data_IF_316991186331
#
_entry.id   IF_316991186331
#
_cell.length_a   1.000
_cell.length_b   1.000
_cell.length_c   1.000
_cell.angle_alpha   90.00
_cell.angle_beta   90.00
_cell.angle_gamma   90.00
#
_symmetry.space_group_name_H-M   'P 1'
#
loop_
_entity.id
_entity.type
_entity.pdbx_description
1 polymer ?
#
# COMPACT_ATOMS: atom_id res chain seq x y z
N UNK A 1 1.53 -6.19 18.03
CA UNK A 1 1.38 -4.54 18.44
C UNK A 1 0.27 -4.21 17.53
N UNK A 2 -0.56 -3.12 17.58
CA UNK A 2 -1.22 -2.32 16.74
C UNK A 2 -1.08 -1.12 15.98
N UNK A 3 -0.77 -0.14 15.33
CA UNK A 3 -0.27 0.81 15.28
C UNK A 3 -1.64 1.36 14.03
N UNK A 4 -2.17 2.56 14.46
CA UNK A 4 -3.20 3.44 14.17
C UNK A 4 -2.87 4.61 12.69
N UNK A 5 -1.37 4.53 12.28
CA UNK A 5 -1.23 5.31 11.30
C UNK A 5 0.36 4.82 11.10
N UNK A 6 1.05 5.21 10.24
CA UNK A 6 2.51 4.55 9.67
C UNK A 6 3.37 5.71 10.76
N UNK A 7 2.86 7.22 11.03
CA UNK A 7 3.82 7.86 12.07
C UNK A 7 3.93 7.17 13.39
N UNK A 8 2.93 6.34 13.90
CA UNK A 8 3.23 5.52 15.14
C UNK A 8 4.48 4.50 14.98
N UNK A 9 4.15 3.71 13.54
CA UNK A 9 5.43 2.66 13.31
C UNK A 9 6.89 3.71 13.03
N UNK A 10 7.08 4.66 12.65
CA UNK A 10 7.88 5.42 12.66
C UNK A 10 8.91 5.42 14.19
N UNK A 11 8.00 6.03 14.86
CA UNK A 11 8.39 6.36 16.05
C UNK A 11 8.77 4.94 17.30
N UNK A 12 8.31 4.22 16.60
CA UNK A 12 8.50 2.44 17.27
C UNK A 12 9.67 2.40 16.38
N UNK A 13 9.91 2.28 15.32
CA UNK A 13 11.56 2.48 14.61
C UNK A 13 12.20 3.14 15.38
N UNK A 14 12.09 4.12 15.70
CA UNK A 14 12.88 5.19 15.65
C UNK A 14 13.44 4.93 17.32
N UNK A 15 12.50 4.70 18.23
CA UNK A 15 13.25 4.11 19.54
C UNK A 15 13.62 2.96 19.58
N UNK A 16 13.46 2.09 18.98
CA UNK A 16 14.00 0.79 18.80
C UNK A 16 15.72 0.92 17.91
N UNK A 17 16.27 1.73 17.83
CA UNK A 17 16.97 2.33 16.40
C UNK A 17 16.96 1.66 14.94
N UNK A 18 15.68 0.80 14.82
CA UNK A 18 15.21 0.60 13.18
C UNK A 18 15.08 1.58 12.24
N UNK A 19 15.25 2.95 13.03
CA UNK A 19 15.21 3.82 12.00
C UNK A 19 16.16 5.01 12.09
N UNK A 20 16.77 5.73 11.01
CA UNK A 20 17.72 6.62 11.17
C UNK A 20 16.89 8.19 10.15
N UNK A 21 16.97 9.54 10.53
CA UNK A 21 16.68 9.98 10.07
C UNK A 21 18.16 10.94 9.40
N UNK A 22 17.58 11.58 7.78
CA UNK A 22 18.61 11.81 7.21
C UNK A 22 18.38 13.84 6.98
N UNK A 23 18.72 14.51 7.81
CA UNK A 23 18.40 16.35 7.79
C UNK A 23 18.72 16.15 6.65
N UNK A 24 20.25 16.16 6.09
CA UNK A 24 20.90 16.82 4.92
C UNK A 24 19.99 16.86 3.63
N UNK A 25 19.92 17.75 2.59
CA UNK A 25 19.27 17.45 1.48
C UNK A 25 19.90 16.53 0.89
N UNK A 26 18.95 15.45 0.14
CA UNK A 26 19.70 14.41 -0.57
C UNK A 26 18.42 13.92 -1.99
N UNK A 27 19.19 13.83 -3.11
CA UNK A 27 18.49 13.86 -4.41
C UNK A 27 17.28 12.67 -4.41
N UNK A 28 16.38 13.11 -4.94
CA UNK A 28 15.03 12.03 -4.89
C UNK A 28 15.77 11.02 -6.33
N UNK A 29 16.33 11.78 -7.51
CA UNK A 29 17.02 11.19 -8.11
C UNK A 29 17.89 10.48 -8.70
N UNK A 30 18.13 8.97 -8.43
CA UNK A 30 19.21 8.06 -8.18
C UNK A 30 19.32 8.28 -6.52
N UNK A 31 20.04 9.33 -6.29
CA UNK A 31 21.02 9.59 -4.73
C UNK A 31 20.37 8.89 -3.66
N UNK A 32 18.59 8.89 -3.67
CA UNK A 32 18.24 8.16 -2.82
C UNK A 32 17.80 7.24 -2.45
N UNK A 33 17.56 6.20 -3.98
CA UNK A 33 17.90 5.07 -4.17
C UNK A 33 18.93 4.28 -3.75
N UNK A 34 20.10 4.81 -3.95
CA UNK A 34 21.67 4.22 -4.43
C UNK A 34 21.81 4.35 -2.27
N UNK A 35 21.47 5.30 -1.74
CA UNK A 35 21.57 5.21 -0.08
C UNK A 35 20.77 3.97 0.24
N UNK A 36 19.45 3.60 -0.02
CA UNK A 36 18.38 2.64 0.42
C UNK A 36 19.29 1.13 0.05
N UNK A 37 19.35 1.24 -1.60
CA UNK A 37 20.29 -0.22 -1.71
C UNK A 37 21.41 -0.30 -0.72
N UNK A 38 22.03 0.19 -0.68
CA UNK A 38 23.50 0.24 0.07
C UNK A 38 22.81 -0.33 1.29
N UNK A 39 22.09 0.84 1.91
CA UNK A 39 21.68 0.63 3.44
C UNK A 39 20.80 -1.04 3.18
N UNK A 40 20.09 -1.47 2.65
CA UNK A 40 19.47 -2.25 2.59
C UNK A 40 20.29 -3.74 2.48
N UNK A 41 21.58 -3.33 1.85
CA UNK A 41 22.76 -4.52 1.35
C UNK A 41 23.44 -4.89 3.05
N UNK A 42 23.31 -3.88 3.20
CA UNK A 42 24.25 -3.85 5.16
C UNK A 42 23.23 -3.96 6.28
N UNK A 43 22.16 -4.68 5.87
CA UNK A 43 21.32 -5.19 7.08
C UNK A 43 20.99 -3.65 7.37
N UNK A 44 20.87 -2.90 6.92
CA UNK A 44 20.58 -1.30 8.11
C UNK A 44 19.50 -1.19 8.40
N UNK A 45 18.93 0.03 9.13
CA UNK A 45 17.95 0.45 9.09
C UNK A 45 16.95 1.41 8.21
N UNK A 46 15.37 1.58 8.43
CA UNK A 46 14.66 1.93 7.44
C UNK A 46 15.61 4.22 7.53
N UNK A 47 14.79 4.57 6.62
CA UNK A 47 15.68 5.78 5.99
C UNK A 47 14.23 6.24 6.30
N UNK A 48 14.55 7.98 7.06
CA UNK A 48 13.58 9.06 6.90
C UNK A 48 14.34 10.00 6.93
N UNK A 49 14.13 10.36 5.32
CA UNK A 49 14.96 11.62 4.56
C UNK A 49 13.89 12.66 4.33
N UNK A 50 14.52 13.99 5.14
CA UNK A 50 13.71 14.74 5.70
C UNK A 50 13.24 16.04 4.99
N UNK A 51 15.00 16.38 4.18
CA UNK A 51 14.95 17.17 3.04
C UNK A 51 15.46 16.65 1.35
N UNK A 52 14.41 16.45 1.26
CA UNK A 52 14.35 15.44 -0.27
C UNK A 52 14.48 16.81 -0.98
N UNK A 53 15.16 17.11 -2.38
CA UNK A 53 15.73 18.39 -2.67
C UNK A 53 14.48 18.19 -3.75
N UNK A 54 13.63 19.43 -3.94
CA UNK A 54 12.75 20.00 -4.96
C UNK A 54 11.50 19.66 -3.91
N UNK A 55 11.44 19.49 -2.62
CA UNK A 55 9.64 18.77 -1.72
C UNK A 55 10.20 19.46 -0.35
N UNK A 56 9.25 19.56 0.32
CA UNK A 56 8.95 19.35 1.44
C UNK A 56 8.44 18.79 2.37
N UNK A 57 8.01 17.41 1.31
CA UNK A 57 7.47 16.37 1.94
C UNK A 57 8.57 15.35 2.39
N UNK A 58 8.64 14.46 3.40
CA UNK A 58 9.57 13.80 3.76
C UNK A 58 9.46 12.58 3.03
N UNK A 59 10.68 12.10 2.63
CA UNK A 59 10.61 10.63 1.76
C UNK A 59 11.37 9.19 2.88
N UNK A 60 10.39 8.50 3.46
CA UNK A 60 10.51 6.87 3.63
C UNK A 60 11.06 6.41 2.84
N UNK A 61 12.40 5.42 2.84
CA UNK A 61 12.88 4.72 2.26
C UNK A 61 13.42 3.48 3.21
N UNK A 62 13.29 2.19 2.59
CA UNK A 62 13.81 0.86 3.00
C UNK A 62 13.37 0.35 4.14
N UNK A 63 11.88 0.63 4.49
CA UNK A 63 10.66 0.54 5.51
C UNK A 63 10.85 -0.85 6.05
N UNK A 64 10.40 -1.90 4.99
CA UNK A 64 10.27 -3.06 4.97
C UNK A 64 11.97 -4.10 4.69
N UNK A 65 13.00 -3.60 4.49
CA UNK A 65 13.77 -3.88 4.48
C UNK A 65 14.73 -5.32 4.91
N UNK A 66 13.92 -5.43 6.35
CA UNK A 66 14.17 -6.60 6.93
C UNK A 66 13.02 -7.17 7.75
N UNK A 67 13.09 -8.84 7.90
CA UNK A 67 12.31 -9.66 8.48
C UNK A 67 11.84 -9.24 9.44
N UNK A 68 12.34 -8.13 10.64
CA UNK A 68 12.04 -8.35 12.19
C UNK A 68 11.07 -6.98 11.75
N UNK A 69 11.29 -5.62 11.06
CA UNK A 69 10.57 -4.50 10.54
C UNK A 69 9.31 -5.12 9.99
N UNK A 70 9.06 -6.34 9.04
CA UNK A 70 8.17 -7.22 8.59
C UNK A 70 7.23 -7.45 9.55
N UNK A 71 7.89 -8.59 10.78
CA UNK A 71 7.12 -8.60 11.89
C UNK A 71 6.35 -7.36 12.34
N UNK A 72 7.30 -7.03 13.19
CA UNK A 72 6.61 -5.71 14.09
C UNK A 72 5.24 -4.95 13.03
N UNK A 73 5.41 -4.97 11.45
CA UNK A 73 4.30 -4.18 10.93
C UNK A 73 2.97 -5.08 10.96
N UNK A 74 3.28 -6.06 10.98
CA UNK A 74 2.42 -7.08 11.24
C UNK A 74 1.59 -7.70 12.64
N UNK A 75 2.10 -7.19 13.22
CA UNK A 75 1.73 -6.90 14.82
C UNK A 75 2.08 -8.02 15.30
N UNK A 76 3.06 -8.76 15.03
CA UNK A 76 4.45 -9.89 16.27
C UNK A 76 5.31 -8.96 16.47
N UNK A 77 5.94 -9.85 17.51
CA UNK A 77 7.23 -8.93 18.34
C UNK A 77 7.97 -9.69 17.72
N UNK A 78 8.34 -10.52 17.17
CA UNK A 78 9.22 -11.26 16.51
C UNK A 78 9.10 -11.91 15.37
N UNK A 79 10.19 -12.63 14.40
CA UNK A 79 10.50 -12.78 13.14
C UNK A 79 9.82 -14.31 13.38
N UNK A 80 9.55 -14.98 14.50
CA UNK A 80 8.76 -16.38 15.24
C UNK A 80 7.07 -16.26 14.45
N UNK A 81 6.65 -14.72 15.25
CA UNK A 81 5.43 -14.60 14.97
C UNK A 81 4.73 -13.95 13.22
N UNK A 82 5.68 -14.26 12.39
CA UNK A 82 5.44 -14.40 10.98
C UNK A 82 5.20 -15.97 10.88
N UNK A 83 5.21 -16.85 11.38
CA UNK A 83 4.81 -18.36 10.99
C UNK A 83 3.42 -18.52 11.55
N UNK A 84 3.01 -17.63 12.87
CA UNK A 84 1.78 -17.77 13.08
C UNK A 84 0.86 -16.78 11.84
N UNK A 85 1.38 -15.89 11.81
CA UNK A 85 0.87 -15.30 10.06
C UNK A 85 0.47 -16.32 9.18
N UNK A 86 1.74 -16.74 9.28
CA UNK A 86 1.50 -18.36 7.66
C UNK A 86 0.26 -18.86 8.20
N UNK A 87 0.35 -19.38 9.73
CA UNK A 87 -0.80 -20.57 9.96
C UNK A 87 -1.69 -20.08 9.95
N UNK A 88 -2.71 -18.91 9.84
CA UNK A 88 -3.65 -17.90 10.36
C UNK A 88 -3.80 -17.95 8.61
N UNK A 89 -2.81 -17.52 7.41
CA UNK A 89 -3.28 -17.56 5.95
C UNK A 89 -3.96 -19.12 5.32
N UNK A 90 -2.70 -20.14 6.22
CA UNK A 90 -3.51 -21.84 5.90
C UNK A 90 -5.07 -21.98 5.92
N UNK A 91 -5.13 -21.14 7.63
CA UNK A 91 -6.47 -21.71 8.08
C UNK A 91 -7.85 -20.88 6.89
N UNK A 92 -7.03 -19.32 6.64
CA UNK A 92 -8.40 -18.72 5.92
C UNK A 92 -8.29 -19.10 4.69
N UNK A 93 -7.71 -19.64 4.37
CA UNK A 93 -7.64 -20.83 2.43
C UNK A 93 -8.35 -21.42 2.66
N UNK A 94 -7.94 -22.75 3.92
CA UNK A 94 -9.33 -24.01 4.28
C UNK A 94 -9.73 -23.88 5.51
N UNK A 95 -10.66 -23.04 5.77
CA UNK A 95 -11.32 -23.43 6.86
C UNK A 95 -11.56 -24.41 7.11
N UNK A 96 -10.86 -25.61 7.98
CA UNK A 96 -12.10 -26.73 8.38
C UNK A 96 -13.13 -26.27 9.61
N UNK A 97 -14.07 -26.50 9.65
CA UNK A 97 -15.21 -26.69 10.31
C UNK A 97 -14.77 -26.95 11.76
N UNK A 98 -14.94 -26.38 13.26
CA UNK A 98 -14.70 -27.06 14.42
C UNK A 98 -14.89 -28.82 14.25
N UNK A 99 -14.34 -29.79 14.33
CA UNK A 99 -14.62 -31.08 15.18
C UNK A 99 -15.44 -31.05 16.42
N UNK A 100 -15.46 -30.51 17.41
CA UNK A 100 -16.32 -30.37 18.55
C UNK A 100 -16.37 -29.19 19.35
N UNK A 101 -16.86 -29.53 20.61
CA UNK A 101 -16.22 -27.94 21.57
C UNK A 101 -15.21 -27.82 22.02
N UNK A 102 -14.63 -28.81 22.36
CA UNK A 102 -13.04 -28.47 22.45
C UNK A 102 -11.70 -28.01 21.28
N UNK A 103 -12.23 -28.33 20.37
CA UNK A 103 -11.91 -27.39 19.15
C UNK A 103 -12.24 -26.23 18.69
N UNK A 104 -13.54 -25.98 19.53
CA UNK A 104 -14.35 -24.49 19.09
C UNK A 104 -13.57 -23.34 19.88
N UNK A 105 -12.87 -24.11 21.58
CA UNK A 105 -12.80 -23.35 22.64
C UNK A 105 -10.86 -23.05 22.61
N UNK A 106 -10.51 -24.14 21.95
CA UNK A 106 -8.75 -23.95 21.29
C UNK A 106 -8.78 -22.69 20.63
N UNK A 107 -9.77 -22.78 19.65
CA UNK A 107 -9.73 -22.01 18.43
C UNK A 107 -10.27 -20.30 18.69
N UNK A 108 -10.73 -20.28 19.84
CA UNK A 108 -11.62 -19.24 20.42
C UNK A 108 -10.93 -17.43 20.01
N UNK A 109 -9.63 -17.64 20.10
CA UNK A 109 -8.74 -16.69 20.25
C UNK A 109 -9.07 -16.59 18.79
N UNK A 110 -9.25 -17.00 17.81
CA UNK A 110 -8.53 -16.93 16.41
C UNK A 110 -10.30 -16.62 15.82
N UNK A 111 -11.31 -17.53 16.03
CA UNK A 111 -12.25 -16.40 15.87
C UNK A 111 -12.89 -15.30 16.18
N UNK A 112 -12.27 -14.95 17.70
CA UNK A 112 -12.56 -13.46 18.04
C UNK A 112 -11.68 -12.36 17.06
N UNK A 113 -10.69 -12.93 16.49
CA UNK A 113 -10.04 -12.06 15.52
C UNK A 113 -11.01 -11.87 14.27
N UNK A 114 -11.62 -12.95 13.84
CA UNK A 114 -12.51 -13.15 12.64
C UNK A 114 -13.79 -12.20 12.30
N UNK A 115 -13.80 -11.59 13.52
CA UNK A 115 -15.39 -10.69 14.39
C UNK A 115 -14.61 -9.36 13.58
N UNK A 116 -13.65 -8.80 13.54
CA UNK A 116 -12.80 -7.71 13.19
C UNK A 116 -12.72 -7.93 11.49
N UNK A 117 -12.94 -8.62 11.04
CA UNK A 117 -13.05 -8.72 9.59
C UNK A 117 -13.60 -7.35 8.94
N UNK A 118 -15.03 -6.67 9.08
CA UNK A 118 -15.14 -5.83 8.48
C UNK A 118 -14.74 -4.50 9.00
N UNK A 119 -14.01 -3.87 7.70
CA UNK A 119 -13.24 -2.34 8.23
C UNK A 119 -14.77 -1.35 9.09
N UNK A 120 -13.90 -0.46 9.95
CA UNK A 120 -14.96 0.78 10.13
C UNK A 120 -15.00 2.09 9.42
N UNK A 121 -15.84 2.32 8.67
CA UNK A 121 -15.91 3.22 7.69
C UNK A 121 -16.00 4.51 8.78
N UNK A 122 -15.38 5.57 8.74
CA UNK A 122 -15.26 7.28 9.28
C UNK A 122 -16.06 7.71 8.46
N UNK A 123 -16.00 8.81 9.03
CA UNK A 123 -17.22 9.64 8.39
C UNK A 123 -16.16 10.73 7.92
N UNK A 124 -15.28 11.24 8.40
CA UNK A 124 -14.64 12.19 8.91
C UNK A 124 -12.55 11.20 8.73
N UNK A 125 -11.44 12.28 8.27
CA UNK A 125 -10.29 11.23 8.35
C UNK A 125 -9.58 12.11 7.82
N UNK A 126 -8.20 12.28 8.47
CA UNK A 126 -7.10 13.29 8.65
C UNK A 126 -6.88 12.97 7.37
N UNK A 127 -7.19 12.20 6.00
CA UNK A 127 -6.57 12.33 5.18
C UNK A 127 -7.26 12.91 3.88
N UNK A 128 -8.35 13.39 4.33
CA UNK A 128 -9.65 14.53 4.02
C UNK A 128 -8.95 16.20 4.46
N UNK A 129 -8.22 16.20 5.07
CA UNK A 129 -8.17 17.84 6.34
C UNK A 129 -7.42 18.59 5.06
N UNK A 130 -6.71 18.14 4.01
CA UNK A 130 -6.03 19.05 3.20
C UNK A 130 -6.95 19.12 1.77
N UNK A 131 -7.53 19.63 0.76
CA UNK A 131 -8.02 18.78 -0.35
C UNK A 131 -7.24 19.88 -1.59
N UNK A 132 -6.86 19.12 -2.71
CA UNK A 132 -6.22 20.22 -3.77
C UNK A 132 -6.94 19.39 -5.34
N UNK A 133 -8.01 20.33 -5.74
CA UNK A 133 -8.85 19.81 -7.08
C UNK A 133 -8.45 20.58 -7.56
N UNK A 134 -9.54 20.11 -9.39
CA UNK A 134 -8.78 20.93 -10.40
C UNK A 134 -7.33 21.49 -10.73
N UNK A 135 -7.30 22.45 -11.32
CA UNK A 135 -6.33 23.03 -11.68
C UNK A 135 -4.79 23.71 -10.99
N UNK A 136 -4.95 23.09 -9.52
CA UNK A 136 -4.20 23.76 -8.33
C UNK A 136 -3.24 21.83 -8.33
N UNK A 137 -4.27 20.81 -8.79
CA UNK A 137 -3.28 19.82 -8.57
C UNK A 137 -1.82 19.57 -9.68
N UNK A 138 -0.48 19.79 -8.76
CA UNK A 138 0.59 18.96 -9.42
C UNK A 138 0.93 18.19 -8.71
N UNK A 139 1.22 16.96 -8.73
CA UNK A 139 2.35 16.16 -8.19
C UNK A 139 3.64 16.12 -8.06
N UNK A 140 4.25 16.91 -8.95
CA UNK A 140 5.21 17.06 -8.76
C UNK A 140 5.99 17.73 -7.62
N UNK A 141 4.79 18.49 -6.28
CA UNK A 141 5.33 18.72 -4.91
C UNK A 141 5.57 17.60 -4.29
N UNK A 142 5.62 16.26 -4.86
CA UNK A 142 5.86 14.84 -4.31
C UNK A 142 7.10 14.54 -4.27
N UNK A 143 7.82 14.01 -3.40
CA UNK A 143 9.53 13.26 -3.53
C UNK A 143 9.39 12.10 -4.63
N UNK A 144 8.92 12.45 -5.69
CA UNK A 144 8.46 10.67 -6.64
C UNK A 144 10.26 10.62 -6.98
N UNK A 145 10.65 9.25 -6.77
CA UNK A 145 12.02 8.89 -7.26
C UNK A 145 12.05 8.46 -8.78
N UNK A 146 13.08 8.80 -8.87
CA UNK A 146 13.69 8.01 -10.04
C UNK A 146 14.77 7.55 -9.70
N UNK A 147 14.56 5.95 -10.00
CA UNK A 147 14.84 4.72 -9.19
C UNK A 147 16.58 4.47 -9.78
N UNK A 148 16.90 4.12 -11.05
CA UNK A 148 18.00 3.14 -12.10
C UNK A 148 18.32 4.26 -12.77
N UNK A 149 19.29 4.61 -13.21
CA UNK A 149 20.03 5.67 -14.06
C UNK A 149 19.40 5.28 -15.38
N UNK A 150 18.68 4.55 -16.07
CA UNK A 150 17.82 3.82 -17.26
C UNK A 150 16.36 3.98 -17.68
N UNK A 151 15.76 4.31 -16.02
CA UNK A 151 14.05 4.41 -15.87
C UNK A 151 13.65 5.69 -16.81
N UNK A 152 12.60 5.51 -17.30
CA UNK A 152 12.33 6.60 -18.41
C UNK A 152 11.82 7.92 -17.44
N UNK A 153 11.35 7.89 -16.58
CA UNK A 153 10.35 8.88 -15.47
C UNK A 153 10.69 8.90 -13.97
N UNK A 154 10.12 9.71 -12.82
CA UNK A 154 9.86 9.17 -11.97
C UNK A 154 8.74 8.64 -11.49
N UNK A 155 8.90 7.52 -10.56
CA UNK A 155 8.09 5.99 -10.24
C UNK A 155 7.48 6.33 -8.84
N UNK A 156 6.03 6.50 -8.79
CA UNK A 156 5.84 6.25 -7.75
C UNK A 156 5.84 4.61 -6.70
N UNK A 157 6.18 4.19 -6.47
CA UNK A 157 7.00 2.73 -5.68
C UNK A 157 6.08 1.94 -4.91
N UNK A 158 5.30 2.33 -4.13
CA UNK A 158 4.31 2.03 -3.01
C UNK A 158 3.25 2.74 -2.92
N UNK A 159 2.28 2.46 -3.94
CA UNK A 159 0.68 2.80 -3.83
C UNK A 159 -0.10 1.79 -3.81
N UNK A 160 -0.87 2.15 -2.91
CA UNK A 160 -2.04 1.29 -2.79
C UNK A 160 -2.73 1.76 -3.49
N UNK A 161 -3.24 0.76 -4.21
CA UNK A 161 -4.29 1.01 -5.57
C UNK A 161 -5.36 0.72 -5.01
N UNK A 162 -6.59 0.86 -5.18
CA UNK A 162 -8.26 0.98 -4.56
C UNK A 162 -9.11 0.63 -5.84
N UNK A 163 -9.30 -0.64 -6.56
CA UNK A 163 -10.28 -0.62 -7.28
C UNK A 163 -11.32 -1.64 -6.88
N UNK A 164 -12.48 -1.33 -7.48
CA UNK A 164 -13.57 -2.30 -7.74
C UNK A 164 -14.68 -2.13 -8.66
N UNK A 165 -14.86 -4.36 -9.17
CA UNK A 165 -15.30 -3.92 -10.69
C UNK A 165 -17.13 -4.01 -10.30
N UNK A 166 -17.70 -3.42 -11.56
CA UNK A 166 -19.44 -2.85 -11.22
C UNK A 166 -20.10 -3.79 -10.46
N UNK A 167 -19.68 -5.43 -9.81
CA UNK A 167 -20.71 -6.14 -9.24
C UNK A 167 -19.95 -6.59 -8.53
N UNK A 168 -19.17 -6.03 -7.90
CA UNK A 168 -18.62 -6.34 -6.51
C UNK A 168 -18.80 -5.46 -5.48
N UNK A 169 -18.84 -6.06 -4.00
CA UNK A 169 -19.26 -5.45 -2.93
C UNK A 169 -17.96 -5.14 -2.84
N UNK A 170 -16.96 -6.34 -2.87
CA UNK A 170 -15.49 -5.86 -2.23
C UNK A 170 -14.73 -5.07 -2.89
N UNK A 171 -13.73 -4.27 -2.61
CA UNK A 171 -12.74 -3.54 -3.40
C UNK A 171 -11.86 -4.38 -3.47
N UNK A 172 -11.12 -4.24 -4.61
CA UNK A 172 -9.43 -4.51 -4.33
C UNK A 172 -8.56 -3.78 -4.17
N UNK A 173 -7.33 -4.23 -3.73
CA UNK A 173 -6.34 -3.15 -2.91
C UNK A 173 -4.58 -4.05 -4.03
N UNK A 174 -4.36 -3.42 -4.48
CA UNK A 174 -2.75 -3.74 -5.13
C UNK A 174 -1.93 -2.82 -5.20
N UNK A 175 -0.36 -3.70 -5.03
CA UNK A 175 0.15 -2.05 -5.17
C UNK A 175 0.96 -2.60 -6.64
N UNK A 176 0.90 -1.59 -7.66
CA UNK A 176 1.12 -1.52 -8.65
C UNK A 176 2.05 -0.07 -9.09
N UNK A 177 3.56 -0.23 -9.48
CA UNK A 177 4.38 1.00 -9.45
C UNK A 177 3.32 2.14 -10.65
N UNK A 178 3.92 3.55 -10.58
CA UNK A 178 3.07 4.47 -11.04
C UNK A 178 4.01 5.28 -11.97
N UNK A 179 3.74 5.56 -13.33
CA UNK A 179 5.43 6.55 -13.75
C UNK A 179 4.59 7.54 -14.09
N UNK A 180 5.11 8.71 -13.18
CA UNK A 180 4.96 10.28 -13.84
C UNK A 180 5.06 10.58 -15.04
N UNK A 181 3.56 11.04 -15.63
CA UNK A 181 3.40 11.54 -17.14
C UNK A 181 3.46 13.36 -17.02
N UNK A 182 3.35 13.85 -15.99
CA UNK A 182 2.98 15.29 -15.52
C UNK A 182 1.98 15.56 -14.57
N UNK A 183 1.65 17.04 -14.56
CA UNK A 183 1.30 17.64 -13.31
C UNK A 183 0.13 16.87 -12.53
N UNK A 184 -0.92 16.06 -13.66
CA UNK A 184 -1.95 15.71 -13.14
C UNK A 184 -2.20 14.09 -13.34
N UNK A 185 -0.89 13.15 -14.05
CA UNK A 185 -1.03 12.29 -14.41
C UNK A 185 -0.22 11.03 -13.91
N UNK A 186 -0.15 9.98 -14.07
CA UNK A 186 0.11 8.92 -13.76
C UNK A 186 -0.16 8.04 -15.15
N UNK A 187 0.96 7.13 -15.45
CA UNK A 187 0.75 5.73 -15.78
C UNK A 187 0.79 4.38 -15.18
N UNK A 188 -0.09 3.53 -14.74
CA UNK A 188 -0.42 2.35 -13.99
C UNK A 188 -0.11 0.93 -15.34
N UNK A 189 1.06 0.08 -14.68
CA UNK A 189 0.93 -1.14 -15.18
C UNK A 189 0.38 -2.21 -14.77
N UNK A 190 -0.33 -2.30 -15.28
CA UNK A 190 -1.38 -3.81 -15.18
C UNK A 190 -0.99 -5.73 -15.93
N UNK A 191 -0.77 -6.10 -14.70
CA UNK A 191 -0.64 -7.62 -15.46
C UNK A 191 -2.08 -7.78 -15.43
N UNK A 192 -2.54 -8.77 -16.70
CA UNK A 192 -3.76 -9.11 -17.10
C UNK A 192 -4.36 -9.93 -16.07
N UNK A 193 -3.64 -10.79 -15.41
CA UNK A 193 -4.41 -11.21 -14.25
C UNK A 193 -4.67 -10.81 -13.11
N UNK A 194 -4.15 -9.17 -12.60
CA UNK A 194 -4.15 -8.84 -11.23
C UNK A 194 -5.76 -8.04 -11.11
N UNK A 195 -6.41 -8.05 -10.00
CA UNK A 195 -7.33 -7.62 -9.37
C UNK A 195 -7.55 -6.12 -10.22
N UNK A 196 -6.84 -5.49 -10.43
CA UNK A 196 -6.99 -3.92 -10.87
C UNK A 196 -7.51 -4.39 -12.16
N UNK A 197 -6.80 -5.24 -12.93
CA UNK A 197 -7.11 -5.17 -14.73
C UNK A 197 -8.03 -6.04 -14.97
N UNK A 198 -8.58 -6.80 -14.16
CA UNK A 198 -10.03 -7.78 -13.95
C UNK A 198 -10.86 -6.52 -13.65
N UNK A 199 -11.23 -5.68 -12.47
CA UNK A 199 -12.04 -4.64 -12.26
C UNK A 199 -12.37 -3.47 -13.17
N UNK A 200 -10.74 -3.78 -14.15
CA UNK A 200 -10.66 -2.49 -15.15
C UNK A 200 -11.99 -2.93 -16.59
N UNK A 201 -11.37 -4.24 -16.65
CA UNK A 201 -12.11 -4.97 -17.51
C UNK A 201 -13.12 -5.45 -17.57
N UNK A 202 -13.60 -5.83 -16.19
CA UNK A 202 -15.46 -5.87 -16.46
C UNK A 202 -16.15 -4.73 -16.37
N UNK A 203 -15.55 -3.59 -15.87
CA UNK A 203 -16.02 -2.28 -16.16
C UNK A 203 -16.33 -1.74 -17.00
N UNK A 204 -15.03 -1.87 -18.49
CA UNK A 204 -15.28 -1.52 -19.57
C UNK A 204 -16.12 -2.60 -20.60
N UNK A 205 -16.59 -4.09 -20.12
CA UNK A 205 -17.42 -4.64 -20.31
C UNK A 205 -19.06 -4.10 -20.31
N UNK A 206 -19.00 -3.77 -19.10
CA UNK A 206 -20.51 -3.28 -18.79
C UNK A 206 -21.11 -1.91 -18.82
N UNK A 207 -19.69 -1.14 -18.79
CA UNK A 207 -19.93 0.84 -19.20
C UNK A 207 -19.02 0.73 -19.99
N UNK A 208 -19.39 0.62 -21.03
CA UNK A 208 -18.33 0.80 -22.35
C UNK A 208 -18.03 2.48 -22.46
N UNK A 209 -17.05 2.65 -22.86
CA UNK A 209 -16.85 4.20 -23.09
C UNK A 209 -16.45 4.79 -21.57
N UNK A 210 -16.84 4.47 -20.67
CA UNK A 210 -17.12 5.45 -19.74
C UNK A 210 -15.64 5.12 -18.47
N UNK A 211 -15.37 6.31 -17.95
CA UNK A 211 -13.87 6.47 -17.28
C UNK A 211 -14.15 5.47 -16.10
N UNK A 212 -12.88 4.62 -15.74
CA UNK A 212 -12.92 3.72 -14.82
C UNK A 212 -12.01 4.63 -13.09
N UNK A 213 -13.44 4.83 -12.41
CA UNK A 213 -12.70 5.50 -10.94
C UNK A 213 -11.91 4.23 -10.44
N UNK A 214 -10.93 5.08 -9.95
CA UNK A 214 -9.41 4.35 -8.98
C UNK A 214 -9.09 5.85 -8.16
N UNK A 215 -9.03 5.09 -6.66
CA UNK A 215 -7.76 5.29 -5.83
C UNK A 215 -6.95 5.20 -5.51
N UNK A 216 -5.90 6.05 -5.28
CA UNK A 216 -4.41 5.36 -4.50
C UNK A 216 -4.39 6.09 -3.51
N UNK A 217 -3.75 5.40 -2.28
CA UNK A 217 -3.47 5.65 -0.84
C UNK A 217 -1.96 5.56 -0.55
N UNK A 218 -1.12 6.52 -0.19
CA UNK A 218 0.14 6.29 -0.28
C UNK A 218 0.49 6.72 1.69
N UNK A 219 1.37 5.67 2.03
CA UNK A 219 1.50 6.04 3.55
C UNK A 219 0.52 5.41 4.50
N UNK A 220 -0.15 5.08 3.72
CA UNK A 220 -0.97 4.05 5.12
C UNK A 220 -0.38 3.72 6.10
N UNK A 221 -1.60 2.87 7.48
CA UNK A 221 -0.41 1.89 8.09
C UNK A 221 0.46 0.76 7.84
N UNK A 222 1.20 0.45 8.73
CA UNK A 222 2.46 -0.77 7.93
C UNK A 222 1.18 -2.20 8.05
N UNK A 223 0.43 -2.48 8.49
CA UNK A 223 -0.71 -3.77 8.42
C UNK A 223 -1.25 -3.67 6.81
N UNK A 224 -2.14 -2.54 6.90
CA UNK A 224 -2.74 -2.03 5.37
C UNK A 224 -1.62 -2.49 4.12
N UNK A 225 -0.42 -1.83 4.22
CA UNK A 225 0.72 -1.62 3.50
C UNK A 225 0.72 -3.22 2.90
N UNK A 226 0.85 -4.14 4.06
CA UNK A 226 1.93 -5.34 4.13
C UNK A 226 0.67 -6.31 3.57
N UNK A 227 -0.94 -6.26 4.05
CA UNK A 227 -1.97 -6.92 3.24
C UNK A 227 -1.50 -7.04 1.72
N UNK A 228 -1.86 -5.65 1.40
CA UNK A 228 -2.11 -5.48 0.18
C UNK A 228 -1.26 -6.22 -1.01
N UNK A 229 0.17 -6.84 0.19
CA UNK A 229 1.51 -7.51 -0.91
C UNK A 229 0.86 -9.30 -0.58
N UNK A 230 0.11 -9.29 0.31
CA UNK A 230 -0.11 -11.23 0.90
C UNK A 230 -1.19 -11.46 -0.24
N UNK A 231 -0.75 -12.45 -0.30
CA UNK A 231 -1.99 -13.32 -1.37
C UNK A 231 -3.23 -14.02 -0.08
N UNK A 232 -3.84 -13.40 -0.20
CA UNK A 232 -5.01 -13.28 0.76
C UNK A 232 -6.34 -13.80 -0.04
N UNK A 233 -7.01 -15.07 0.38
CA UNK A 233 -8.07 -15.40 -0.38
C UNK A 233 -9.09 -14.59 -1.24
N UNK A 234 -9.53 -14.66 -2.11
CA UNK A 234 -10.48 -14.13 -3.19
C UNK A 234 -11.86 -13.70 -2.18
N UNK A 235 -12.14 -14.11 -1.17
CA UNK A 235 -13.74 -13.99 -0.06
C UNK A 235 -12.75 -13.48 1.35
N UNK A 236 -11.13 -12.60 1.26
CA UNK A 236 -11.38 -11.85 2.11
C UNK A 236 -10.81 -10.70 1.64
N UNK A 237 -11.05 -9.47 2.07
CA UNK A 237 -10.63 -8.20 1.38
C UNK A 237 -9.18 -8.02 2.26
N UNK A 238 -8.44 -6.92 1.53
CA UNK A 238 -7.04 -6.98 2.28
C UNK A 238 -7.23 -6.13 3.66
N UNK A 239 -8.36 -5.39 2.94
CA UNK A 239 -8.74 -4.12 4.79
C UNK A 239 -9.18 -4.97 5.58
N UNK A 240 -9.62 -6.18 5.29
CA UNK A 240 -10.41 -7.38 6.24
C UNK A 240 -8.78 -7.84 7.49
N UNK A 241 -7.89 -8.13 6.03
CA UNK A 241 -7.21 -9.30 6.14
C UNK A 241 -6.19 -8.54 7.27
N UNK A 242 -5.97 -6.62 6.99
CA UNK A 242 -5.14 -5.90 7.82
C UNK A 242 -6.08 -5.68 9.05
N UNK A 243 -7.01 -5.74 9.05
CA UNK A 243 -7.77 -5.52 11.01
C UNK A 243 -7.39 -7.01 11.21
N UNK A 244 -6.80 -7.95 10.92
CA UNK A 244 -6.67 -9.48 11.70
C UNK A 244 -4.95 -9.32 12.03
N UNK A 245 -4.58 -9.05 11.23
CA UNK A 245 -2.57 -8.76 11.66
C UNK A 245 -2.73 -7.82 12.63
N UNK A 246 -3.69 -6.75 12.53
CA UNK A 246 -3.62 -5.49 13.44
C UNK A 246 -4.02 -5.79 14.89
N UNK A 247 -5.01 -7.01 15.09
CA UNK A 247 -6.00 -7.18 16.19
C UNK A 247 -7.67 -6.03 16.11
N UNK A 248 -7.63 -5.77 15.21
CA UNK A 248 -8.57 -3.85 15.34
C UNK A 248 -8.60 -3.74 13.92
N UNK A 249 -10.28 -3.39 13.97
CA UNK A 249 -10.89 -2.98 12.76
C UNK A 249 -10.18 -1.71 11.64
N UNK A 250 -9.70 -2.38 10.64
CA UNK A 250 -9.08 -1.45 9.69
C UNK A 250 -10.21 -0.24 9.59
N UNK A 251 -9.47 1.20 9.82
CA UNK A 251 -10.40 2.64 9.25
C UNK A 251 -10.33 2.70 8.15
N UNK A 252 -11.49 3.07 7.75
CA UNK A 252 -11.33 3.95 6.31
C UNK A 252 -12.39 5.06 5.92
N UNK A 253 -12.28 5.73 5.06
CA UNK A 253 -13.10 6.64 4.43
C UNK A 253 -13.72 6.71 3.19
N UNK A 254 -14.62 7.43 2.67
CA UNK A 254 -15.50 6.80 1.30
C UNK A 254 -14.34 8.16 0.84
N UNK A 255 -13.78 7.83 -0.57
CA UNK A 255 -13.24 8.91 -1.60
C UNK A 255 -14.10 10.14 -1.32
N UNK A 256 -14.02 11.73 -1.59
CA UNK A 256 -15.18 12.57 -2.03
C UNK A 256 -15.15 12.34 -3.55
N UNK A 257 -14.85 11.74 -4.53
CA UNK A 257 -15.15 12.25 -5.81
C UNK A 257 -15.70 11.12 -6.29
N UNK A 258 -15.28 9.75 -5.48
CA UNK A 258 -16.28 8.72 -6.33
C UNK A 258 -16.88 7.56 -5.18
N UNK A 259 -16.66 6.53 -5.43
CA UNK A 259 -17.28 5.22 -4.26
C UNK A 259 -16.82 4.76 -3.72
N UNK A 260 -15.57 4.79 -3.60
CA UNK A 260 -14.43 4.12 -3.08
C UNK A 260 -14.16 4.24 -1.67
N UNK A 261 -13.70 3.56 -1.18
CA UNK A 261 -12.97 3.58 0.23
C UNK A 261 -11.43 3.54 0.62
N UNK A 262 -10.91 4.48 1.17
CA UNK A 262 -9.39 4.46 1.06
C UNK A 262 -8.73 4.38 2.66
N UNK A 263 -7.68 3.74 3.45
CA UNK A 263 -7.48 3.42 4.33
C UNK A 263 -7.18 5.25 5.24
N UNK A 264 -8.18 5.54 6.30
CA UNK A 264 -8.76 6.43 6.93
C UNK A 264 -6.99 7.28 7.61
N UNK A 265 -5.96 6.16 7.57
CA UNK A 265 -4.75 6.95 8.18
C UNK A 265 -3.72 7.33 7.11
N UNK A 266 -4.28 7.18 5.71
CA UNK A 266 -2.96 7.55 4.42
C UNK A 266 -2.40 8.89 4.60
N UNK A 267 -1.17 9.14 4.10
CA UNK A 267 -0.72 10.38 4.48
C UNK A 267 -1.38 11.20 3.29
N UNK A 268 -1.25 10.67 2.24
CA UNK A 268 -1.91 11.21 0.90
C UNK A 268 -2.91 9.97 0.26
N UNK A 269 -4.25 10.83 -0.41
CA UNK A 269 -4.73 10.04 -1.59
C UNK A 269 -5.16 10.97 -2.56
N UNK A 270 -4.64 10.32 -3.96
CA UNK A 270 -5.43 10.23 -5.24
C UNK A 270 -6.15 9.67 -5.58
N UNK A 271 -7.18 10.81 -6.16
CA UNK A 271 -8.66 10.30 -6.85
C UNK A 271 -8.71 10.64 -8.22
N UNK A 272 -9.11 9.78 -8.99
CA UNK A 272 -9.14 10.10 -10.36
C UNK A 272 -9.79 9.11 -11.00
N UNK A 273 -9.51 8.85 -12.33
CA UNK A 273 -10.35 7.92 -13.53
C UNK A 273 -9.06 7.35 -14.11
N UNK A 274 -9.30 6.13 -14.84
CA UNK A 274 -8.62 5.97 -15.86
C UNK A 274 -9.58 5.91 -17.16
N UNK A 275 -8.91 6.92 -18.32
CA UNK A 275 -9.93 6.61 -19.46
C UNK A 275 -9.87 5.44 -20.30
N UNK A 276 -10.68 5.25 -20.92
CA UNK A 276 -11.23 3.87 -21.86
C UNK A 276 -9.99 3.61 -22.61
N UNK A 277 -9.98 4.59 -23.53
CA UNK A 277 -9.07 4.62 -24.71
C UNK A 277 -7.95 5.04 -24.40
N UNK A 278 -7.24 6.18 -23.28
CA UNK A 278 -5.68 6.71 -22.84
C UNK A 278 -4.58 5.59 -22.74
N UNK A 279 -3.81 5.44 -23.53
CA UNK A 279 -2.94 4.45 -23.43
C UNK A 279 -1.27 5.42 -23.49
N UNK A 280 -0.82 4.65 -23.02
CA UNK A 280 0.43 5.35 -22.77
C UNK A 280 1.90 4.34 -22.62
N UNK A 281 2.66 4.88 -23.20
CA UNK A 281 4.55 3.44 -23.19
C UNK A 281 4.39 3.99 -21.46
N UNK A 282 5.36 2.86 -21.23
CA UNK A 282 5.71 2.88 -19.67
C UNK A 282 6.51 1.99 -19.90
N UNK A 283 8.03 2.73 -18.82
CA UNK A 283 9.24 2.57 -19.29
C UNK A 283 9.80 3.06 -20.31
N UNK A 284 11.33 2.48 -20.02
CA UNK A 284 11.44 1.32 -19.54
C UNK A 284 12.22 1.71 -18.00
N UNK A 285 11.99 0.66 -17.14
CA UNK A 285 12.40 0.38 -15.77
C UNK A 285 12.94 -0.36 -15.49
N UNK A 286 13.88 -0.27 -14.48
CA UNK A 286 15.09 -0.99 -14.09
C UNK A 286 14.26 -1.91 -12.51
N UNK A 287 14.73 -3.30 -12.20
CA UNK A 287 14.12 -4.14 -10.93
C UNK A 287 15.44 -4.69 -10.42
N UNK A 288 15.11 -5.29 -9.47
CA UNK A 288 16.19 -5.96 -8.37
C UNK A 288 16.83 -6.72 -8.94
N UNK A 289 16.15 -7.57 -10.08
CA UNK A 289 17.29 -8.69 -10.80
C UNK A 289 18.45 -7.52 -11.63
N UNK A 290 18.53 -6.50 -12.20
CA UNK A 290 19.48 -5.55 -12.54
C UNK A 290 18.74 -5.65 -14.06
N UNK A 291 17.71 -6.14 -14.12
CA UNK A 291 17.09 -5.67 -15.98
C UNK A 291 15.74 -4.35 -15.98
N UNK A 292 16.01 -3.78 -17.57
CA UNK A 292 15.05 -3.03 -17.56
C UNK A 292 14.06 -4.01 -18.25
N UNK A 293 12.86 -3.42 -17.80
CA UNK A 293 11.25 -4.01 -18.19
C UNK A 293 10.70 -3.00 -19.01
N UNK A 294 10.19 -2.58 -20.03
CA UNK A 294 9.32 -2.02 -20.90
C UNK A 294 7.54 -2.51 -20.66
#
# INVERSE_FOLDING_TARGET
MAFKDLREFIALLEAEGELKRISVPVDPNLEITEICDRTLRAGGPALLFENPKGSSIPLLGNLFGNTRRIALAMGQQDTEGLRDVGKLMAFLKEPNPPKGWRDLWENLPTWKQVLNIAPNVKRNAPCQDVVIEEDDIDLSFLPIQTCWPGDAAPLVTWPLVITRGPDKERQNLGIYRMQFLGRNKLIMRWLSHRGGALDFRDWQLKHPGEPFPISIAIGADPATILATVTPVPDTLSEYAFAGLLRGSKTEVVKCLTNDLQVPASAEFVLEGVIEPEEMADEGPFGDHTGYYNE
#
